data_IF_320425223907
#
_entry.id   IF_320425223907
#
_cell.length_a   1.000
_cell.length_b   1.000
_cell.length_c   1.000
_cell.angle_alpha   90.00
_cell.angle_beta   90.00
_cell.angle_gamma   90.00
#
_symmetry.space_group_name_H-M   'P 1'
#
loop_
_entity.id
_entity.type
_entity.pdbx_description
1 polymer ?
#
# COMPACT_ATOMS: atom_id res chain seq x y z
N UNK A 1 19.85 -4.65 25.55
CA UNK A 1 18.69 -5.56 25.27
C UNK A 1 18.31 -4.85 24.28
N UNK A 2 19.29 -5.40 23.05
CA UNK A 2 18.53 -4.71 21.91
C UNK A 2 18.04 -6.27 20.54
N UNK A 3 18.48 -7.34 20.73
CA UNK A 3 18.44 -7.99 19.65
C UNK A 3 16.38 -8.42 19.36
N UNK A 4 15.80 -8.46 20.09
CA UNK A 4 14.28 -9.25 20.09
C UNK A 4 13.77 -7.76 19.94
N UNK A 5 14.03 -6.63 20.18
CA UNK A 5 13.07 -5.44 20.50
C UNK A 5 12.18 -5.42 19.16
N UNK A 6 13.41 -5.35 18.20
CA UNK A 6 12.22 -4.38 16.79
C UNK A 6 11.72 -5.73 15.90
N UNK A 7 12.01 -7.03 16.43
CA UNK A 7 11.34 -7.71 15.70
C UNK A 7 9.77 -8.13 16.24
N UNK A 8 9.71 -7.41 17.53
CA UNK A 8 8.89 -7.61 18.34
C UNK A 8 7.71 -5.88 18.08
N UNK A 9 8.46 -5.10 18.13
CA UNK A 9 8.00 -3.59 17.41
C UNK A 9 7.05 -3.41 16.03
N UNK A 10 7.84 -4.56 15.03
CA UNK A 10 7.28 -5.01 13.72
C UNK A 10 5.85 -6.27 13.64
N UNK A 11 6.57 -6.60 14.49
CA UNK A 11 5.11 -7.79 14.65
C UNK A 11 4.03 -7.30 15.19
N UNK A 12 3.64 -6.35 16.44
CA UNK A 12 2.68 -5.54 16.85
C UNK A 12 2.43 -4.69 15.91
N UNK A 13 3.10 -4.43 15.04
CA UNK A 13 2.21 -2.97 14.29
C UNK A 13 1.55 -3.87 13.33
N UNK A 14 2.49 -4.45 12.53
CA UNK A 14 1.79 -5.72 11.65
C UNK A 14 0.15 -6.16 11.77
N UNK A 15 -0.29 -7.05 13.05
CA UNK A 15 -0.99 -7.60 13.69
C UNK A 15 -2.25 -6.41 14.30
N UNK A 16 -1.74 -5.41 14.27
CA UNK A 16 -3.13 -3.62 14.49
C UNK A 16 -3.06 -3.76 13.75
N UNK A 17 -2.05 -3.43 11.87
CA UNK A 17 -2.63 -3.52 10.56
C UNK A 17 -3.57 -4.73 10.00
N UNK A 18 -3.32 -5.79 10.44
CA UNK A 18 -4.48 -6.92 10.45
C UNK A 18 -5.82 -6.77 11.40
N UNK A 19 -5.62 -6.43 12.23
CA UNK A 19 -7.10 -6.06 12.48
C UNK A 19 -7.71 -5.12 12.32
N UNK A 20 -6.90 -3.95 11.48
CA UNK A 20 -7.89 -3.12 11.33
C UNK A 20 -7.97 -3.26 9.69
N UNK A 21 -7.66 -4.25 9.19
CA UNK A 21 -7.53 -4.21 7.62
C UNK A 21 -7.21 -3.10 6.71
N UNK A 22 -6.48 -2.27 7.61
CA UNK A 22 -5.42 -1.50 6.47
C UNK A 22 -3.89 -1.80 6.58
N UNK A 23 -3.38 -3.16 5.53
CA UNK A 23 -2.22 -3.39 5.71
C UNK A 23 -1.03 -2.25 4.98
N UNK A 24 -0.43 -1.46 5.83
CA UNK A 24 0.25 -0.64 5.25
C UNK A 24 1.43 -1.18 5.62
N UNK A 25 2.54 -1.77 4.76
CA UNK A 25 4.20 -2.81 4.44
C UNK A 25 4.75 -1.36 4.94
N UNK A 26 5.01 -0.31 4.27
CA UNK A 26 5.62 1.11 4.86
C UNK A 26 5.48 1.70 6.52
N UNK A 27 4.31 1.46 6.79
CA UNK A 27 3.82 1.58 8.23
C UNK A 27 5.10 0.53 9.24
N UNK A 28 5.10 -0.80 8.98
CA UNK A 28 6.10 -1.34 9.46
C UNK A 28 7.47 -1.47 9.87
N UNK A 29 7.81 -0.77 8.58
CA UNK A 29 9.27 0.02 8.30
C UNK A 29 9.46 0.76 9.11
N UNK A 30 8.69 1.77 9.29
CA UNK A 30 9.13 2.93 10.43
C UNK A 30 8.61 2.61 11.43
N UNK A 31 8.13 1.25 12.01
CA UNK A 31 8.03 0.86 13.41
C UNK A 31 9.43 0.47 14.03
N UNK A 32 10.13 -0.15 12.78
CA UNK A 32 11.72 -1.01 12.85
C UNK A 32 12.94 0.30 12.57
N UNK A 33 12.76 1.76 11.99
CA UNK A 33 13.32 2.48 12.10
C UNK A 33 13.29 3.40 13.89
N UNK A 34 12.26 3.42 14.36
CA UNK A 34 11.45 4.21 15.45
C UNK A 34 12.52 3.32 16.70
N UNK A 35 12.95 2.30 16.26
CA UNK A 35 13.35 1.18 17.53
C UNK A 35 15.18 0.81 16.89
N UNK A 36 15.09 1.06 15.79
CA UNK A 36 17.25 0.63 15.40
C UNK A 36 17.52 1.98 15.15
N UNK A 37 16.84 3.01 15.22
CA UNK A 37 17.22 4.35 14.76
C UNK A 37 18.27 4.75 15.48
N UNK A 38 19.21 6.04 15.04
CA UNK A 38 20.24 6.56 15.70
C UNK A 38 19.62 7.11 17.31
N UNK A 39 20.45 7.66 18.34
CA UNK A 39 19.88 7.96 19.50
C UNK A 39 19.66 9.36 19.33
N UNK A 40 20.04 10.20 18.23
CA UNK A 40 19.11 11.09 18.53
C UNK A 40 17.54 11.13 17.86
N UNK A 41 17.26 9.96 17.27
CA UNK A 41 15.73 9.78 16.99
C UNK A 41 15.31 9.16 18.37
N UNK A 42 15.86 8.69 18.80
CA UNK A 42 15.66 8.12 20.48
C UNK A 42 15.44 9.40 21.36
N UNK A 43 16.07 9.96 21.25
CA UNK A 43 15.74 11.54 21.73
C UNK A 43 15.17 12.38 21.41
N UNK A 44 14.75 12.62 20.28
CA UNK A 44 13.30 13.31 19.93
C UNK A 44 11.81 12.38 20.50
N UNK A 45 12.22 11.41 20.65
CA UNK A 45 10.93 10.05 21.34
C UNK A 45 10.14 10.49 20.58
N UNK A 46 8.52 10.98 20.95
CA UNK A 46 7.18 11.20 20.32
C UNK A 46 7.64 12.10 19.32
N UNK A 47 8.79 12.86 19.04
CA UNK A 47 8.33 13.91 18.14
C UNK A 47 8.85 13.72 16.80
N UNK A 48 9.74 12.31 16.67
CA UNK A 48 9.64 12.02 15.10
C UNK A 48 8.51 11.35 14.19
N UNK A 49 7.23 10.74 15.29
CA UNK A 49 6.39 10.72 14.95
C UNK A 49 5.69 11.89 13.97
N UNK A 50 5.39 12.92 15.04
CA UNK A 50 4.94 14.01 14.85
C UNK A 50 5.68 14.96 13.03
N UNK A 51 6.99 14.77 13.30
CA UNK A 51 7.60 15.26 12.43
C UNK A 51 9.22 14.18 12.22
N UNK A 52 9.58 13.46 10.66
CA UNK A 52 8.95 13.90 9.83
C UNK A 52 7.58 13.10 9.24
N UNK A 53 7.40 11.64 10.33
CA UNK A 53 6.36 10.89 9.11
C UNK A 53 5.34 11.30 9.43
N UNK A 54 4.61 12.29 9.97
CA UNK A 54 3.05 12.48 9.79
C UNK A 54 3.29 13.51 8.39
N UNK A 55 4.15 14.79 8.53
CA UNK A 55 4.11 15.27 7.61
C UNK A 55 4.42 14.76 6.21
N UNK A 56 5.35 13.96 6.14
CA UNK A 56 5.31 13.06 5.15
C UNK A 56 3.85 12.18 4.22
N UNK A 57 3.48 11.70 5.32
CA UNK A 57 2.28 11.12 4.85
C UNK A 57 1.31 11.76 4.60
N UNK A 58 1.35 13.07 5.10
CA UNK A 58 0.17 14.20 5.04
C UNK A 58 0.33 14.89 3.25
N UNK A 59 1.97 14.59 2.87
CA UNK A 59 2.85 15.24 1.50
C UNK A 59 2.06 14.04 0.56
N UNK A 60 2.44 13.30 0.62
CA UNK A 60 1.83 12.23 -0.31
C UNK A 60 0.32 11.59 -0.20
N UNK A 61 -0.50 11.80 0.84
CA UNK A 61 -1.74 12.08 1.19
C UNK A 61 -2.14 13.47 0.14
N UNK A 62 -1.86 13.99 0.08
CA UNK A 62 -2.21 15.28 -0.27
C UNK A 62 -1.95 15.48 -1.76
N UNK A 63 -1.01 14.74 -2.62
CA UNK A 63 -0.52 14.58 -3.75
C UNK A 63 -1.65 13.49 -4.30
N UNK A 64 -1.61 11.86 -3.69
CA UNK A 64 -2.24 11.35 -3.50
C UNK A 64 -4.07 11.73 -4.59
N UNK A 65 -4.52 12.63 -3.64
CA UNK A 65 -5.75 12.94 -3.79
C UNK A 65 -5.65 14.25 -5.30
N UNK A 66 -4.23 15.01 -5.19
CA UNK A 66 -4.66 16.16 -6.62
C UNK A 66 -4.75 14.87 -7.87
N UNK A 67 -3.82 13.73 -7.25
CA UNK A 67 -3.71 13.17 -8.86
C UNK A 67 -4.67 11.97 -9.11
N UNK A 68 -5.99 11.35 -7.84
CA UNK A 68 -6.52 11.01 -8.06
C UNK A 68 -7.57 11.42 -8.63
N UNK A 69 -7.64 12.97 -8.08
CA UNK A 69 -9.01 13.88 -8.70
C UNK A 69 -8.73 14.34 -10.35
N UNK A 70 -7.05 14.35 -11.00
CA UNK A 70 -6.81 14.68 -12.21
C UNK A 70 -7.70 12.91 -13.15
N UNK A 71 -7.09 12.26 -12.45
CA UNK A 71 -7.39 11.05 -13.33
C UNK A 71 -9.28 10.94 -13.37
N UNK A 72 -9.93 12.11 -13.13
CA UNK A 72 -11.71 11.49 -13.39
C UNK A 72 -12.04 10.95 -15.15
N UNK A 73 -10.92 10.49 -15.76
CA UNK A 73 -11.20 10.18 -17.20
C UNK A 73 -10.76 8.49 -16.67
N UNK A 74 -10.65 8.04 -15.45
CA UNK A 74 -10.45 6.16 -15.83
C UNK A 74 -11.66 5.27 -15.60
N UNK A 75 -12.60 5.48 -16.61
CA UNK A 75 -13.26 4.26 -16.67
C UNK A 75 -12.70 2.81 -16.68
N UNK A 76 -12.52 2.51 -15.29
CA UNK A 76 -12.40 1.19 -15.60
C UNK A 76 -13.01 0.39 -16.25
N UNK A 77 -12.73 -0.40 -17.21
CA UNK A 77 -13.08 -1.95 -17.61
C UNK A 77 -12.46 -2.55 -16.48
N UNK A 78 -13.02 -3.46 -16.06
CA UNK A 78 -14.13 -4.25 -16.79
C UNK A 78 -15.19 -4.98 -15.41
N UNK A 79 -16.42 -5.41 -15.87
CA UNK A 79 -17.29 -6.01 -14.61
C UNK A 79 -17.26 -7.59 -15.05
N UNK A 80 -16.09 -7.83 -14.11
CA UNK A 80 -15.59 -9.12 -14.07
C UNK A 80 -16.52 -10.23 -13.68
N UNK A 81 -17.64 -9.60 -13.22
CA UNK A 81 -19.11 -10.20 -13.04
C UNK A 81 -19.14 -11.32 -14.25
N UNK A 82 -18.60 -10.85 -15.33
CA UNK A 82 -19.32 -11.62 -16.51
C UNK A 82 -18.10 -12.82 -16.92
N UNK A 83 -17.12 -12.27 -16.75
CA UNK A 83 -15.85 -13.64 -16.62
C UNK A 83 -15.86 -14.88 -15.80
N UNK A 84 -16.69 -14.46 -14.08
CA UNK A 84 -16.38 -15.16 -13.20
C UNK A 84 -17.23 -16.75 -13.54
N UNK A 85 -18.40 -16.54 -14.34
CA UNK A 85 -18.94 -17.59 -15.12
C UNK A 85 -19.04 -18.24 -16.06
N UNK A 86 -17.76 -17.86 -16.73
CA UNK A 86 -17.31 -18.43 -18.10
C UNK A 86 -16.02 -19.83 -17.52
N UNK A 87 -16.21 -20.82 -18.31
CA UNK A 87 -15.24 -21.98 -18.12
C UNK A 87 -13.54 -21.34 -18.40
N UNK A 88 -12.85 -22.03 -18.10
CA UNK A 88 -11.84 -22.12 -18.22
C UNK A 88 -11.24 -21.84 -19.80
N UNK A 89 -11.84 -22.73 -20.77
CA UNK A 89 -11.34 -22.26 -21.89
C UNK A 89 -11.76 -21.25 -22.67
N UNK A 90 -12.95 -20.88 -21.98
CA UNK A 90 -14.02 -19.60 -22.64
C UNK A 90 -13.12 -18.28 -22.08
N UNK A 91 -12.62 -18.41 -20.74
CA UNK A 91 -11.74 -17.24 -20.26
C UNK A 91 -10.41 -17.39 -21.50
N UNK A 92 -9.86 -18.01 -21.67
CA UNK A 92 -8.61 -18.40 -22.68
C UNK A 92 -8.82 -17.47 -24.31
N UNK A 93 -10.15 -17.89 -24.81
CA UNK A 93 -10.20 -17.20 -26.07
C UNK A 93 -11.17 -15.51 -25.97
N UNK A 94 -11.97 -15.65 -24.13
CA UNK A 94 -11.77 -13.82 -24.01
C UNK A 94 -10.43 -13.25 -24.24
N UNK A 95 -9.45 -13.92 -23.06
CA UNK A 95 -8.22 -13.14 -23.34
C UNK A 95 -7.47 -13.15 -24.92
N UNK A 96 -7.53 -13.85 -25.86
CA UNK A 96 -7.23 -14.03 -26.90
C UNK A 96 -7.35 -13.21 -28.06
N UNK A 97 -8.77 -12.87 -27.22
CA UNK A 97 -9.45 -11.73 -27.97
C UNK A 97 -9.36 -10.08 -28.29
N UNK A 98 -9.42 -9.60 -26.57
CA UNK A 98 -8.71 -8.75 -26.23
C UNK A 98 -7.16 -7.80 -26.86
N UNK A 99 -6.56 -9.25 -26.17
CA UNK A 99 -4.95 -9.09 -26.66
C UNK A 99 -4.88 -8.67 -28.88
N UNK A 100 -5.68 -8.93 -28.85
CA UNK A 100 -5.85 -8.78 -30.35
C UNK A 100 -6.84 -7.40 -30.96
N UNK A 101 -7.48 -7.18 -30.07
CA UNK A 101 -8.31 -5.53 -30.17
C UNK A 101 -7.30 -4.11 -29.83
N UNK A 102 -6.40 -4.45 -28.55
CA UNK A 102 -5.39 -3.91 -28.44
C UNK A 102 -4.11 -3.03 -28.90
N UNK A 103 -3.91 -4.37 -29.88
CA UNK A 103 -2.84 -4.03 -31.02
C UNK A 103 -3.38 -3.79 -31.87
N UNK A 104 -4.18 -3.08 -32.48
CA UNK A 104 -5.05 -2.67 -33.76
C UNK A 104 -5.29 -1.17 -33.60
N UNK A 105 -4.76 -0.38 -32.50
CA UNK A 105 -4.92 1.39 -32.43
C UNK A 105 -3.69 1.33 -32.18
#
# INVERSE_FOLDING_TARGET
MIWFSPALSVSLAILAMQYTKTLHPPGGAIALIANIGSDEIKSMGYFYVINPILTGIIILFVMAILFNNLSKNRVYPYRDEEIRHLKYGEKVCFWKKETNHSKSI
#
